data_IF_346311182772
#
_entry.id   IF_346311182772
#
_cell.length_a   1.000
_cell.length_b   1.000
_cell.length_c   1.000
_cell.angle_alpha   90.00
_cell.angle_beta   90.00
_cell.angle_gamma   90.00
#
_symmetry.space_group_name_H-M   'P 1'
#
loop_
_entity.id
_entity.type
_entity.pdbx_description
1 polymer ?
#
# COMPACT_ATOMS: atom_id res chain seq x y z
N UNK A 1 13.26 4.77 3.27
CA UNK A 1 13.12 3.08 3.63
C UNK A 1 11.85 2.67 4.49
N UNK A 2 11.41 2.18 4.44
CA UNK A 2 10.05 1.55 4.96
C UNK A 2 10.51 1.57 6.88
N UNK A 3 9.19 1.53 7.18
CA UNK A 3 9.25 1.34 8.40
C UNK A 3 9.38 -0.07 9.20
N UNK A 4 10.11 -0.24 10.36
CA UNK A 4 10.70 -1.17 10.70
C UNK A 4 9.70 -2.59 10.99
N UNK A 5 9.00 -3.85 10.85
CA UNK A 5 8.23 -4.32 11.22
C UNK A 5 8.38 -4.42 13.04
N UNK A 6 7.30 -5.02 13.37
CA UNK A 6 6.85 -5.02 15.34
C UNK A 6 7.85 -6.42 15.82
N UNK A 7 8.72 -6.79 16.82
CA UNK A 7 9.19 -7.38 17.50
C UNK A 7 8.23 -8.81 17.37
N UNK A 8 8.83 -9.86 16.88
CA UNK A 8 7.88 -11.33 16.25
C UNK A 8 6.97 -11.23 14.88
N UNK A 9 6.82 -10.11 14.34
CA UNK A 9 6.28 -9.79 12.69
C UNK A 9 7.17 -10.67 11.85
N UNK A 10 6.78 -11.69 11.09
CA UNK A 10 7.72 -12.24 10.04
C UNK A 10 7.79 -11.07 8.83
N UNK A 11 9.13 -11.23 8.64
CA UNK A 11 9.84 -10.27 7.45
C UNK A 11 8.76 -10.51 6.18
N UNK A 12 8.65 -9.17 5.57
CA UNK A 12 7.73 -8.92 3.92
C UNK A 12 9.05 -9.69 2.71
N UNK A 13 8.24 -10.73 2.05
CA UNK A 13 9.43 -11.68 1.09
C UNK A 13 9.28 -10.96 -0.11
N UNK A 14 8.01 -10.27 -0.33
CA UNK A 14 7.71 -9.81 -1.83
C UNK A 14 8.41 -8.34 -2.22
N UNK A 15 8.49 -7.66 -3.27
CA UNK A 15 8.87 -6.64 -3.55
C UNK A 15 7.73 -5.43 -3.72
N UNK A 16 7.77 -4.47 -3.47
CA UNK A 16 6.76 -3.03 -3.86
C UNK A 16 7.38 -1.75 -4.65
N UNK A 17 6.91 -1.30 -4.91
CA UNK A 17 7.39 -0.40 -5.41
C UNK A 17 6.11 1.13 -6.02
N UNK A 18 6.73 2.12 -5.18
CA UNK A 18 7.21 2.62 -4.42
C UNK A 18 7.54 1.74 -2.89
N UNK A 19 8.89 1.91 -2.66
CA UNK A 19 8.87 0.82 -1.10
C UNK A 19 8.93 1.67 0.33
N UNK A 20 9.00 3.20 0.03
CA UNK A 20 8.96 3.76 1.08
C UNK A 20 8.40 4.80 1.50
N UNK A 21 7.75 5.62 0.47
CA UNK A 21 6.91 6.78 0.59
C UNK A 21 6.25 6.50 -0.59
N UNK A 22 4.70 7.37 -0.30
CA UNK A 22 3.49 6.92 -1.49
C UNK A 22 3.46 9.02 -1.85
N UNK A 23 3.14 9.43 -3.14
CA UNK A 23 3.19 10.96 -2.93
C UNK A 23 1.70 10.71 -3.82
N UNK A 24 0.78 11.35 -2.96
CA UNK A 24 -0.60 11.46 -3.61
C UNK A 24 -0.68 12.56 -4.13
N UNK A 25 -0.81 13.42 -5.28
CA UNK A 25 -0.87 14.89 -5.57
C UNK A 25 -2.44 14.75 -5.88
N UNK A 26 -2.73 16.15 -5.63
CA UNK A 26 -4.25 16.64 -5.88
C UNK A 26 -4.52 18.03 -5.81
N UNK A 27 -5.56 18.23 -6.06
CA UNK A 27 -5.49 20.13 -6.37
C UNK A 27 -7.24 20.28 -4.95
N UNK A 28 -6.70 21.15 -4.38
CA UNK A 28 -8.14 21.42 -3.84
C UNK A 28 -9.03 20.49 -2.95
N UNK A 29 -10.11 20.17 -3.24
CA UNK A 29 -11.12 19.00 -2.87
C UNK A 29 -10.89 18.40 -4.14
N UNK A 30 -10.24 18.11 -5.03
CA UNK A 30 -10.88 16.87 -5.86
C UNK A 30 -9.65 15.19 -5.69
N UNK A 31 -10.12 14.25 -5.76
CA UNK A 31 -9.79 12.99 -5.20
C UNK A 31 -7.79 12.83 -5.89
N UNK A 32 -7.42 12.63 -4.76
CA UNK A 32 -5.85 12.13 -5.33
C UNK A 32 -5.74 10.69 -5.78
N UNK A 33 -5.01 10.55 -6.37
CA UNK A 33 -4.53 8.68 -6.51
C UNK A 33 -2.73 8.74 -6.58
N UNK A 34 -2.56 7.61 -6.48
CA UNK A 34 -1.78 6.40 -6.52
C UNK A 34 -1.70 5.11 -6.58
N UNK A 35 -1.02 4.63 -7.40
CA UNK A 35 -0.52 3.25 -7.72
C UNK A 35 0.59 2.57 -6.58
N UNK A 36 0.76 1.52 -5.87
CA UNK A 36 1.48 0.64 -5.66
C UNK A 36 1.80 -0.58 -6.65
N UNK A 37 2.98 -0.83 -6.78
CA UNK A 37 3.03 -2.39 -7.08
C UNK A 37 3.64 -3.30 -6.18
N UNK A 38 3.17 -4.57 -6.07
CA UNK A 38 3.50 -5.77 -5.53
C UNK A 38 3.47 -6.65 -6.13
N UNK A 39 4.80 -7.10 -6.47
CA UNK A 39 5.34 -8.00 -7.11
C UNK A 39 6.13 -9.65 -6.57
N UNK A 40 5.12 -10.58 -6.69
CA UNK A 40 5.43 -11.43 -6.29
C UNK A 40 7.19 -12.41 -6.36
N UNK A 41 8.08 -12.05 -5.92
CA UNK A 41 9.34 -12.83 -5.88
C UNK A 41 9.25 -14.29 -5.74
N UNK A 42 8.97 -15.03 -4.76
CA UNK A 42 8.52 -15.72 -4.42
C UNK A 42 8.11 -17.07 -5.70
N UNK A 43 8.97 -18.35 -5.17
CA UNK A 43 7.97 -19.34 -6.09
C UNK A 43 6.60 -19.93 -6.17
N UNK A 44 6.75 -19.64 -5.37
CA UNK A 44 4.68 -20.14 -5.15
C UNK A 44 3.82 -18.82 -4.98
N UNK A 45 2.21 -19.27 -5.22
CA UNK A 45 1.44 -18.10 -5.43
C UNK A 45 1.39 -17.56 -3.62
N UNK A 46 1.49 -16.35 -4.11
CA UNK A 46 1.34 -15.26 -2.34
C UNK A 46 -0.54 -14.58 -2.41
N UNK A 47 -0.13 -14.56 -1.19
CA UNK A 47 -1.88 -13.42 -1.11
C UNK A 47 -1.15 -12.13 -0.32
N UNK A 48 -2.12 -11.05 -1.05
CA UNK A 48 -1.69 -9.94 -0.41
C UNK A 48 -2.72 -9.14 0.06
N UNK A 49 -2.41 -8.38 1.45
CA UNK A 49 -3.34 -7.36 2.29
C UNK A 49 -2.69 -5.85 2.14
N UNK A 50 -3.26 -4.69 1.78
CA UNK A 50 -2.92 -3.32 2.34
C UNK A 50 -3.94 -2.87 3.12
N UNK A 51 -3.63 -2.11 4.46
CA UNK A 51 -4.09 -1.19 5.35
C UNK A 51 -3.68 0.00 5.07
N UNK A 52 -4.69 0.52 6.18
CA UNK A 52 -4.20 2.43 5.97
C UNK A 52 -4.38 2.81 7.55
N UNK A 53 -3.96 4.00 7.77
CA UNK A 53 -4.10 4.44 9.12
C UNK A 53 -5.79 4.84 9.13
N UNK A 54 -5.96 5.22 8.29
CA UNK A 54 -7.57 6.07 8.29
C UNK A 54 -8.17 5.54 6.78
N UNK A 55 -9.41 4.94 6.88
CA UNK A 55 -10.58 4.29 5.85
C UNK A 55 -11.47 5.42 5.62
N UNK A 56 -11.42 6.51 6.24
CA UNK A 56 -12.69 7.37 6.14
C UNK A 56 -11.61 8.44 5.12
N UNK A 57 -10.35 8.70 5.07
CA UNK A 57 -9.71 9.17 4.30
C UNK A 57 -8.98 8.58 2.91
N UNK A 58 -8.88 7.71 2.70
CA UNK A 58 -8.08 6.84 2.09
C UNK A 58 -8.77 5.05 1.95
N UNK A 59 -8.90 5.27 0.29
CA UNK A 59 -9.63 4.37 -0.63
C UNK A 59 -8.52 3.08 -1.22
N UNK A 60 -8.30 1.85 -0.83
CA UNK A 60 -7.24 1.28 -1.23
C UNK A 60 -8.33 -0.27 -2.27
N UNK A 61 -7.84 -0.35 -3.49
CA UNK A 61 -8.78 -1.15 -4.44
C UNK A 61 -7.29 -2.03 -4.98
N UNK A 62 -7.62 -2.94 -5.34
CA UNK A 62 -7.78 -4.14 -4.38
C UNK A 62 -7.18 -3.88 -2.80
N UNK A 63 -7.67 -4.21 -1.62
CA UNK A 63 -7.62 -4.08 -0.73
C UNK A 63 -6.49 -5.53 -0.67
N UNK A 64 -7.05 -6.70 -0.72
CA UNK A 64 -6.62 -7.86 -1.47
C UNK A 64 -6.64 -8.84 -2.57
N UNK A 65 -5.70 -9.41 -2.70
CA UNK A 65 -5.47 -10.29 -3.47
C UNK A 65 -4.36 -11.37 -3.84
N UNK A 66 -4.44 -11.84 -4.95
CA UNK A 66 -3.59 -13.19 -4.96
C UNK A 66 -2.73 -13.03 -5.88
N UNK A 67 -1.05 -13.31 -6.07
CA UNK A 67 -0.34 -13.03 -6.95
C UNK A 67 0.70 -14.47 -6.96
N UNK A 68 0.67 -14.59 -8.67
CA UNK A 68 1.38 -15.75 -8.92
C UNK A 68 2.74 -15.77 -8.98
N UNK A 69 3.87 -16.44 -8.68
CA UNK A 69 5.62 -16.64 -8.66
C UNK A 69 5.50 -15.44 -9.96
N UNK A 70 6.43 -14.37 -9.57
CA UNK A 70 6.87 -13.88 -11.04
C UNK A 70 5.70 -12.87 -11.52
N UNK A 71 4.55 -12.77 -11.11
CA UNK A 71 3.67 -11.79 -11.33
C UNK A 71 3.73 -10.12 -10.48
N UNK A 72 3.19 -9.45 -10.79
CA UNK A 72 2.84 -8.05 -10.16
C UNK A 72 1.05 -7.95 -10.28
N UNK A 73 0.83 -7.25 -8.99
CA UNK A 73 -0.56 -6.41 -8.73
C UNK A 73 0.09 -5.34 -8.70
N UNK A 74 -1.20 -4.49 -9.44
CA UNK A 74 -0.93 -3.28 -9.05
C UNK A 74 -2.38 -2.76 -7.95
N UNK A 75 -2.36 -2.04 -7.19
CA UNK A 75 -2.82 -1.51 -5.99
C UNK A 75 -3.10 -0.03 -6.19
N UNK A 76 -4.46 0.52 -6.49
CA UNK A 76 -4.84 2.01 -6.62
C UNK A 76 -5.27 2.30 -4.75
N UNK A 77 -4.51 2.72 -4.70
CA UNK A 77 -4.95 3.96 -3.22
C UNK A 77 -5.37 5.38 -3.70
N UNK A 78 -6.50 5.48 -3.28
CA UNK A 78 -7.33 6.71 -3.53
C UNK A 78 -7.48 7.71 -2.25
N UNK A 79 -7.15 9.10 -2.66
CA UNK A 79 -7.38 9.97 -1.12
C UNK A 79 -8.65 10.84 -1.24
N UNK A 80 -9.18 10.60 -0.31
CA UNK A 80 -10.79 11.31 -0.34
C UNK A 80 -10.30 12.99 -0.38
N UNK A 81 -11.43 14.05 -0.90
CA UNK A 81 -11.32 15.66 -0.44
C UNK A 81 -11.18 15.70 1.24
N UNK A 82 -10.28 15.92 1.70
CA UNK A 82 -10.33 16.51 3.19
C UNK A 82 -9.25 17.87 3.74
N UNK A 83 -9.50 18.73 3.83
CA UNK A 83 -8.69 19.61 4.51
C UNK A 83 -7.99 19.49 5.46
N UNK A 84 -6.88 19.88 6.28
CA UNK A 84 -5.91 19.84 7.21
C UNK A 84 -6.07 17.96 7.61
N UNK A 85 -5.46 17.45 6.36
CA UNK A 85 -4.32 16.47 6.08
C UNK A 85 -3.11 16.26 6.98
N UNK A 86 -2.54 15.83 7.67
CA UNK A 86 -1.36 16.04 8.07
C UNK A 86 -0.46 14.41 7.23
N UNK A 87 0.52 15.06 6.28
CA UNK A 87 0.39 13.45 5.28
C UNK A 87 1.79 13.22 6.10
N UNK A 88 2.11 13.36 7.30
CA UNK A 88 2.93 12.70 8.25
C UNK A 88 2.59 11.54 9.12
N UNK A 89 1.71 11.53 9.23
CA UNK A 89 0.69 10.91 10.14
C UNK A 89 -0.20 9.74 9.27
N UNK A 90 0.29 9.54 8.06
CA UNK A 90 -0.54 8.49 7.87
C UNK A 90 0.38 7.25 7.15
N UNK A 91 0.21 6.20 7.21
CA UNK A 91 1.13 4.87 6.87
C UNK A 91 0.11 3.81 5.77
N UNK A 92 0.93 3.22 5.27
CA UNK A 92 0.06 1.91 4.51
C UNK A 92 0.68 0.75 5.26
N UNK A 93 0.21 -0.42 5.33
CA UNK A 93 0.92 -1.74 5.57
C UNK A 93 0.83 -2.82 5.05
N UNK A 94 1.44 -2.85 4.39
CA UNK A 94 1.42 -4.44 3.46
C UNK A 94 1.69 -5.83 3.93
N UNK A 95 0.74 -6.52 3.79
CA UNK A 95 0.96 -8.02 4.63
C UNK A 95 1.18 -8.45 3.38
N UNK A 96 1.53 -10.01 3.62
CA UNK A 96 1.87 -11.10 2.68
C UNK A 96 1.65 -12.78 3.47
N UNK A 97 1.27 -13.58 2.78
CA UNK A 97 1.26 -15.26 3.08
C UNK A 97 1.28 -15.85 2.35
#
# INVERSE_FOLDING_TARGET
MPLPNKAGEPEFKMKVDPADKLVIKYKGLEEGTCSVKITNTLKERACFKVKCTDNDIFRVRPPLGFVKPGEMAEVKISLKPKTGIDPNRHFFAIYHV
#
